data_IF_900387817462
#
_entry.id   IF_900387817462
#
_cell.length_a   1.000
_cell.length_b   1.000
_cell.length_c   1.000
_cell.angle_alpha   90.00
_cell.angle_beta   90.00
_cell.angle_gamma   90.00
#
_symmetry.space_group_name_H-M   'P 1'
#
loop_
_entity.id
_entity.type
_entity.pdbx_description
1 polymer ?
#
# COMPACT_ATOMS: atom_id res chain seq x y z
N UNK A 1 1.06 -0.78 -28.79
CA UNK A 1 0.13 0.83 -29.38
C UNK A 1 -0.44 0.57 -27.33
N UNK A 2 0.29 1.90 -27.23
CA UNK A 2 -0.79 2.11 -25.63
C UNK A 2 -2.16 2.52 -26.02
N UNK A 3 -3.55 2.03 -25.93
CA UNK A 3 -4.66 1.87 -26.50
C UNK A 3 -4.63 3.11 -25.64
N UNK A 4 -4.93 4.32 -25.88
CA UNK A 4 -6.05 5.00 -24.95
C UNK A 4 -7.12 5.11 -24.68
N UNK A 5 -7.58 4.25 -23.87
CA UNK A 5 -8.38 3.92 -22.97
C UNK A 5 -8.75 4.39 -21.37
N UNK A 6 -10.26 4.40 -21.29
CA UNK A 6 -10.66 4.46 -19.86
C UNK A 6 -9.53 3.88 -19.34
N UNK A 7 -9.05 2.29 -19.01
CA UNK A 7 -8.43 1.66 -18.62
C UNK A 7 -7.01 2.05 -18.55
N UNK A 8 -6.57 2.05 -19.38
CA UNK A 8 -5.11 2.60 -19.60
C UNK A 8 -4.91 4.01 -18.60
N UNK A 9 -5.61 4.74 -18.65
CA UNK A 9 -5.39 6.16 -17.90
C UNK A 9 -6.18 6.12 -16.25
N UNK A 10 -6.24 5.00 -16.06
CA UNK A 10 -6.97 4.75 -15.08
C UNK A 10 -5.95 3.53 -14.31
N UNK A 11 -4.95 2.84 -14.95
CA UNK A 11 -3.92 2.18 -14.38
C UNK A 11 -2.75 2.96 -14.43
N UNK A 12 -2.58 4.05 -15.43
CA UNK A 12 -1.34 4.89 -14.94
C UNK A 12 -1.54 5.85 -13.92
N UNK A 13 -2.73 6.35 -13.80
CA UNK A 13 -3.12 6.92 -12.19
C UNK A 13 -2.83 6.44 -11.21
N UNK A 14 -3.74 4.78 -11.02
CA UNK A 14 -3.09 4.21 -10.06
C UNK A 14 -1.35 3.99 -9.79
N UNK A 15 -0.08 3.53 -11.16
CA UNK A 15 0.43 3.37 -11.14
C UNK A 15 1.49 5.29 -10.47
N UNK A 16 0.53 5.90 -10.68
CA UNK A 16 1.02 7.48 -10.10
C UNK A 16 1.23 7.38 -8.43
N UNK A 17 0.02 7.20 -7.96
CA UNK A 17 -0.46 7.19 -7.10
C UNK A 17 0.47 6.32 -6.22
N UNK A 18 0.37 5.21 -6.54
CA UNK A 18 1.35 4.00 -5.83
C UNK A 18 2.65 4.51 -6.00
N UNK A 19 3.46 5.31 -6.69
CA UNK A 19 4.73 5.43 -6.89
C UNK A 19 4.81 6.92 -5.62
N UNK A 20 3.90 7.76 -5.49
CA UNK A 20 3.77 8.93 -4.68
C UNK A 20 3.77 8.44 -3.66
N UNK A 21 3.09 7.31 -3.03
CA UNK A 21 2.52 6.80 -1.26
C UNK A 21 3.99 6.33 -1.24
N UNK A 22 5.13 5.51 -1.78
CA UNK A 22 6.32 5.06 -1.14
C UNK A 22 7.19 6.28 -1.00
N UNK A 23 7.44 7.65 -2.08
CA UNK A 23 8.22 8.10 -1.90
C UNK A 23 7.57 9.36 -0.62
N UNK A 24 6.43 9.25 -0.60
CA UNK A 24 6.10 9.87 0.84
C UNK A 24 6.49 9.14 2.34
N UNK A 25 6.03 7.87 2.01
CA UNK A 25 7.02 7.06 3.20
C UNK A 25 8.44 7.34 3.47
N UNK A 26 9.83 7.27 2.06
CA UNK A 26 10.38 7.49 2.20
C UNK A 26 11.47 8.63 3.04
N UNK A 27 10.71 9.74 2.70
CA UNK A 27 10.50 10.90 3.16
C UNK A 27 10.52 11.16 4.78
N UNK A 28 9.63 10.40 5.55
CA UNK A 28 9.59 10.79 6.99
C UNK A 28 10.33 9.19 8.09
N UNK A 29 10.80 9.60 9.16
CA UNK A 29 10.57 9.01 10.13
C UNK A 29 9.34 8.14 10.96
N UNK A 30 9.70 6.88 11.62
CA UNK A 30 8.68 6.44 12.11
C UNK A 30 8.76 5.94 13.65
N UNK A 31 7.68 5.49 14.43
CA UNK A 31 7.54 4.82 15.67
C UNK A 31 6.97 3.77 15.21
N UNK A 32 6.86 2.64 16.78
CA UNK A 32 5.94 1.81 15.93
C UNK A 32 4.45 1.76 15.86
N UNK A 33 3.77 2.55 16.17
CA UNK A 33 2.38 2.42 15.65
C UNK A 33 2.34 3.38 14.25
N UNK A 34 3.44 3.78 13.94
CA UNK A 34 3.72 4.32 12.16
C UNK A 34 3.55 3.31 11.40
N UNK A 35 4.74 2.51 11.72
CA UNK A 35 4.68 0.78 10.76
C UNK A 35 3.23 0.21 11.09
N UNK A 36 2.70 -0.09 12.10
CA UNK A 36 1.57 -0.46 12.03
C UNK A 36 0.23 -0.06 11.59
N UNK A 37 0.12 1.57 10.87
CA UNK A 37 -1.08 2.17 10.67
C UNK A 37 -0.16 2.29 9.01
N UNK A 38 0.84 1.80 9.13
CA UNK A 38 0.97 1.42 6.92
C UNK A 38 1.22 0.53 6.44
N UNK A 39 0.65 -0.18 7.25
CA UNK A 39 0.28 -2.08 7.38
C UNK A 39 -1.58 -1.41 6.92
N UNK A 40 -1.37 -1.17 7.41
CA UNK A 40 -3.02 -0.97 7.38
C UNK A 40 -3.65 -0.18 5.97
N UNK A 41 -2.83 0.62 6.04
CA UNK A 41 -3.00 1.98 4.76
C UNK A 41 -2.90 0.76 3.40
N UNK A 42 -1.53 -0.27 3.64
CA UNK A 42 -1.13 -0.99 2.70
C UNK A 42 -1.91 -1.93 2.55
N UNK A 43 -2.75 -2.79 3.31
CA UNK A 43 -4.07 -3.45 3.23
C UNK A 43 -4.84 -2.98 2.36
N UNK A 44 -5.64 -2.06 2.87
CA UNK A 44 -6.65 -1.24 1.68
C UNK A 44 -6.12 -0.47 0.27
N UNK A 45 -5.25 -0.23 0.41
CA UNK A 45 -4.87 0.22 -0.81
C UNK A 45 -4.31 -0.61 -1.99
N UNK A 46 -3.85 -1.97 -1.50
CA UNK A 46 -4.11 -3.52 -2.32
C UNK A 46 -5.46 -3.61 -2.66
N UNK A 47 -6.27 -3.73 -1.94
CA UNK A 47 -7.76 -4.21 -2.11
C UNK A 47 -8.33 -3.21 -3.10
N UNK A 48 -8.34 -1.93 -2.83
CA UNK A 48 -8.67 -0.92 -3.40
C UNK A 48 -8.34 -0.42 -5.16
N UNK A 49 -6.88 -0.55 -5.18
CA UNK A 49 -6.83 -0.49 -6.53
C UNK A 49 -6.41 -1.78 -7.04
N UNK A 50 -6.03 -2.83 -7.03
CA UNK A 50 -6.23 -4.11 -7.87
C UNK A 50 -6.61 -4.47 -8.60
N UNK A 51 -8.21 -4.16 -8.36
CA UNK A 51 -9.34 -4.39 -9.32
C UNK A 51 -9.09 -3.47 -10.67
N UNK A 52 -8.31 -1.81 -10.22
CA UNK A 52 -8.28 -1.13 -11.19
C UNK A 52 -6.94 -1.00 -12.28
N UNK A 53 -6.15 -2.16 -12.58
CA UNK A 53 -4.89 -2.51 -12.63
C UNK A 53 -5.07 -4.19 -13.26
N UNK A 54 -4.28 -4.10 -14.99
CA UNK A 54 -3.98 -5.39 -15.61
C UNK A 54 -3.25 -6.41 -14.65
N UNK A 55 -1.95 -5.85 -14.20
CA UNK A 55 -1.12 -6.59 -13.47
C UNK A 55 -1.36 -6.46 -11.99
N UNK A 56 -2.15 -7.06 -11.40
CA UNK A 56 -1.86 -7.22 -9.72
C UNK A 56 -0.64 -7.56 -9.14
N UNK A 57 0.69 -8.20 -9.49
CA UNK A 57 1.99 -8.46 -9.30
C UNK A 57 2.69 -6.28 -9.06
N UNK A 58 1.98 -5.56 -9.61
CA UNK A 58 2.51 -4.34 -9.97
C UNK A 58 2.01 -3.74 -8.42
N UNK A 59 0.96 -3.29 -8.13
CA UNK A 59 0.48 -3.30 -6.68
C UNK A 59 1.08 -4.27 -5.76
N UNK A 60 0.99 -5.53 -5.59
CA UNK A 60 1.68 -6.29 -4.75
C UNK A 60 2.98 -5.70 -4.04
N UNK A 61 3.79 -5.68 -5.41
CA UNK A 61 5.24 -5.28 -5.27
C UNK A 61 5.67 -3.95 -4.82
N UNK A 62 4.77 -2.81 -5.42
CA UNK A 62 4.76 -1.69 -4.73
C UNK A 62 4.40 -1.90 -2.93
N UNK A 63 3.09 -2.58 -2.75
CA UNK A 63 2.66 -2.48 -1.46
C UNK A 63 3.76 -2.95 -0.40
N UNK A 64 4.49 -4.07 -1.30
CA UNK A 64 5.85 -4.93 -0.43
C UNK A 64 7.20 -3.73 -0.04
N UNK A 65 7.17 -2.85 -1.00
CA UNK A 65 8.45 -2.05 -1.30
C UNK A 65 7.85 -0.57 -0.33
N UNK A 66 6.36 -0.19 0.07
CA UNK A 66 6.30 0.59 0.77
C UNK A 66 6.35 0.49 1.92
N UNK A 67 6.15 -1.34 2.68
CA UNK A 67 6.07 -1.83 4.06
C UNK A 67 7.74 -1.70 4.60
N UNK A 68 8.85 -2.37 3.39
CA UNK A 68 9.83 -2.39 3.77
C UNK A 68 10.47 -1.15 3.52
N UNK A 69 10.26 -0.31 3.07
CA UNK A 69 10.56 1.34 3.42
C UNK A 69 10.40 1.70 4.58
N UNK A 70 9.12 1.65 5.13
CA UNK A 70 8.65 1.91 6.37
C UNK A 70 9.65 1.20 7.78
N UNK A 71 9.39 -0.28 7.43
CA UNK A 71 10.10 -0.72 8.66
C UNK A 71 11.67 -0.61 8.55
N UNK A 72 12.35 -0.41 7.48
CA UNK A 72 13.99 0.22 7.68
C UNK A 72 13.71 2.06 8.14
N UNK A 73 12.52 2.27 8.30
CA UNK A 73 12.78 3.75 9.06
C UNK A 73 12.28 3.69 10.20
N UNK A 74 11.72 2.98 10.63
CA UNK A 74 10.83 2.90 11.66
C UNK A 74 11.95 2.46 13.02
N UNK A 75 12.05 3.30 14.36
CA UNK A 75 12.14 3.28 15.28
C UNK A 75 11.46 2.34 15.83
N UNK A 76 12.47 0.67 16.02
CA UNK A 76 11.96 -0.85 16.94
C UNK A 76 10.66 -0.63 16.51
N UNK A 77 10.81 -1.54 14.75
CA UNK A 77 9.71 -1.89 13.97
C UNK A 77 8.84 -3.13 14.39
N UNK A 78 7.60 -3.17 14.51
CA UNK A 78 7.34 -4.26 15.18
C UNK A 78 5.68 -4.02 14.01
N UNK A 79 5.43 -5.30 13.58
CA UNK A 79 3.89 -5.92 12.78
C UNK A 79 3.32 -6.48 13.35
N UNK A 80 2.04 -5.56 12.81
CA UNK A 80 0.93 -6.04 13.53
C UNK A 80 0.93 -7.58 12.90
N UNK A 81 0.13 -8.81 13.25
CA UNK A 81 0.04 -9.81 13.04
C UNK A 81 -1.15 -10.04 12.20
N UNK A 82 -1.08 -10.62 11.31
CA UNK A 82 -1.83 -10.68 10.05
C UNK A 82 -3.43 -11.24 10.41
N UNK A 83 -3.61 -11.99 11.05
CA UNK A 83 -4.49 -12.04 11.72
C UNK A 83 -5.74 -10.80 12.48
N UNK A 84 -4.35 -10.43 13.24
CA UNK A 84 -5.18 -8.83 13.82
C UNK A 84 -5.35 -8.13 12.50
N UNK A 85 -4.66 -8.15 12.16
CA UNK A 85 -4.52 -7.06 10.59
C UNK A 85 -5.91 -7.45 9.64
N UNK A 86 -6.20 -8.27 9.73
CA UNK A 86 -7.55 -8.50 8.83
C UNK A 86 -9.01 -8.15 10.00
N UNK A 87 -8.81 -8.35 11.35
CA UNK A 87 -9.38 -8.38 12.13
C UNK A 87 -10.03 -6.51 11.94
N UNK A 88 -9.09 -5.78 12.47
CA UNK A 88 -8.92 -4.26 12.00
C UNK A 88 -9.09 -3.74 10.64
N UNK A 89 -9.36 -4.67 9.71
CA UNK A 89 -9.48 -4.08 8.61
C UNK A 89 -11.16 -4.94 7.75
N UNK A 90 -11.25 -5.53 8.37
CA UNK A 90 -12.69 -6.35 8.41
C UNK A 90 -13.67 -6.12 9.12
N UNK A 91 -13.32 -6.19 10.69
CA UNK A 91 -14.58 -5.98 11.42
C UNK A 91 -15.19 -4.24 11.43
N UNK A 92 -14.78 -3.72 10.68
CA UNK A 92 -15.50 -2.18 10.20
C UNK A 92 -16.72 -2.90 9.24
N UNK A 93 -17.69 -3.46 10.12
CA UNK A 93 -18.75 -3.57 9.68
C UNK A 93 -19.90 -2.71 10.37
N UNK A 94 -19.99 -1.57 9.88
CA UNK A 94 -21.10 -0.27 10.41
C UNK A 94 -21.26 0.39 9.35
#
# INVERSE_FOLDING_TARGET
FFQFNRASIIEAIVKVLLKSFIESIRLQTYGKFGVEQIQVDCYYLQRGVSPLVADEVVVNSVVDQALSSALKRCVAPELVHPNRLRQICEDKAE
#
